data_IF_125221628802
#
_entry.id   IF_125221628802
#
_cell.length_a   1.000
_cell.length_b   1.000
_cell.length_c   1.000
_cell.angle_alpha   90.00
_cell.angle_beta   90.00
_cell.angle_gamma   90.00
#
_symmetry.space_group_name_H-M   'P 1'
#
loop_
_entity.id
_entity.type
_entity.pdbx_description
1 polymer ?
#
# COMPACT_ATOMS: atom_id res chain seq x y z
N UNK A 1 10.28 5.42 -0.94
CA UNK A 1 10.27 5.46 0.28
C UNK A 1 10.32 4.29 1.00
N UNK A 2 10.18 3.44 1.97
CA UNK A 2 9.66 2.67 3.25
C UNK A 2 9.18 3.10 4.45
N UNK A 3 8.37 1.95 5.05
CA UNK A 3 7.68 1.99 6.29
C UNK A 3 8.35 1.06 7.61
N UNK A 4 8.67 1.30 8.09
CA UNK A 4 9.28 -0.12 9.31
C UNK A 4 8.59 -0.62 10.07
N UNK A 5 7.59 -1.62 9.97
CA UNK A 5 6.19 -2.10 10.48
C UNK A 5 6.49 -2.83 11.78
N UNK A 6 7.58 -3.57 12.30
CA UNK A 6 8.07 -4.05 13.64
C UNK A 6 9.80 -4.09 13.84
N UNK A 7 9.66 -3.85 15.41
CA UNK A 7 11.20 -3.80 15.51
C UNK A 7 12.19 -4.77 15.48
N UNK A 8 11.90 -5.79 14.80
CA UNK A 8 13.11 -6.90 13.81
C UNK A 8 12.69 -6.42 12.79
N UNK A 9 12.56 -5.69 12.06
CA UNK A 9 12.96 -5.05 10.95
C UNK A 9 12.08 -5.35 9.89
N UNK A 10 11.08 -5.67 10.06
CA UNK A 10 10.13 -5.85 8.43
C UNK A 10 9.76 -4.13 7.83
N UNK A 11 9.95 -4.24 6.69
CA UNK A 11 9.49 -2.95 6.41
C UNK A 11 8.45 -3.32 4.63
N UNK A 12 7.62 -2.25 4.96
CA UNK A 12 6.36 -2.33 4.07
C UNK A 12 7.13 -0.93 2.64
N UNK A 13 6.69 -1.63 1.56
CA UNK A 13 6.72 -0.36 0.81
C UNK A 13 6.36 -0.98 -0.61
N UNK A 14 5.92 -0.06 -1.81
CA UNK A 14 5.31 -0.41 -2.70
C UNK A 14 6.28 -1.30 -3.59
N UNK A 15 6.14 -2.49 -4.15
CA UNK A 15 7.01 -3.27 -5.30
C UNK A 15 7.31 -2.37 -6.40
N UNK A 16 7.19 -1.45 -6.90
CA UNK A 16 7.40 0.03 -8.24
C UNK A 16 8.70 0.22 -7.95
N UNK A 17 8.43 0.70 -6.32
CA UNK A 17 9.71 1.11 -5.95
C UNK A 17 10.82 0.25 -5.86
N UNK A 18 10.97 -0.73 -5.89
CA UNK A 18 12.48 -1.33 -5.43
C UNK A 18 12.19 -2.60 -6.75
N UNK A 19 11.19 -2.55 -7.84
CA UNK A 19 11.57 -3.18 -9.15
C UNK A 19 10.99 -4.65 -8.82
N UNK A 20 10.72 -5.18 -10.16
CA UNK A 20 10.50 -6.99 -9.82
C UNK A 20 11.72 -7.62 -9.80
N UNK A 21 12.89 -7.54 -9.66
CA UNK A 21 13.65 -8.08 -9.92
C UNK A 21 14.71 -8.09 -8.40
N UNK A 22 14.59 -7.19 -7.73
CA UNK A 22 15.18 -6.63 -6.42
C UNK A 22 15.37 -7.67 -5.50
N UNK A 23 16.32 -9.23 -5.47
CA UNK A 23 16.74 -9.93 -4.19
C UNK A 23 17.76 -9.49 -3.23
N UNK A 24 17.96 -8.24 -3.21
CA UNK A 24 18.52 -7.38 -2.44
C UNK A 24 18.42 -5.91 -2.26
N UNK A 25 18.30 -4.92 -1.37
CA UNK A 25 17.55 -3.40 -1.14
C UNK A 25 18.76 -2.65 -0.53
N UNK A 26 19.20 -2.14 -0.54
CA UNK A 26 19.93 -1.26 0.53
C UNK A 26 18.36 0.01 1.03
N UNK A 27 18.89 0.02 2.20
CA UNK A 27 17.89 0.44 2.78
C UNK A 27 18.60 1.67 3.94
N UNK A 28 18.19 2.60 3.86
CA UNK A 28 19.15 4.23 4.39
C UNK A 28 17.51 4.80 5.62
N UNK A 29 18.40 4.12 6.69
CA UNK A 29 17.16 4.93 7.84
C UNK A 29 17.62 6.66 8.12
N UNK A 30 16.74 7.07 8.22
CA UNK A 30 16.42 8.85 9.04
C UNK A 30 17.30 9.47 9.84
N UNK A 31 18.29 8.71 10.45
CA UNK A 31 19.84 8.96 11.02
C UNK A 31 20.69 8.31 10.25
N UNK A 32 21.27 8.17 8.58
CA UNK A 32 21.80 7.75 8.12
C UNK A 32 22.55 6.17 8.08
N UNK A 33 21.87 5.74 9.06
CA UNK A 33 22.43 3.93 9.05
C UNK A 33 21.85 3.36 7.96
N UNK A 34 23.00 2.52 7.44
CA UNK A 34 22.50 2.09 6.02
C UNK A 34 22.98 0.53 6.21
N UNK A 35 21.50 -0.55 5.89
CA UNK A 35 21.25 -1.90 6.28
C UNK A 35 21.35 -2.46 4.63
N UNK A 36 21.32 -3.70 4.72
CA UNK A 36 20.94 -4.62 3.49
C UNK A 36 19.71 -5.37 3.99
N UNK A 37 19.09 -5.11 3.07
CA UNK A 37 17.58 -5.92 2.93
C UNK A 37 17.57 -6.94 2.11
N UNK A 38 16.51 -7.83 2.29
CA UNK A 38 16.38 -9.08 1.75
C UNK A 38 14.99 -9.29 1.23
N UNK A 39 14.19 -9.25 0.36
CA UNK A 39 13.35 -9.19 -0.28
C UNK A 39 12.37 -11.02 0.79
N UNK A 40 11.45 -10.41 1.28
CA UNK A 40 10.74 -11.33 1.82
C UNK A 40 9.34 -11.91 0.94
N UNK A 41 8.98 -10.89 -0.02
CA UNK A 41 7.61 -11.50 -0.93
C UNK A 41 7.05 -10.06 -1.40
N UNK A 42 6.26 -9.89 -2.83
CA UNK A 42 5.55 -8.97 -3.53
C UNK A 42 4.46 -9.75 -3.55
N UNK A 43 3.76 -8.54 -3.70
CA UNK A 43 1.78 -8.54 -4.55
C UNK A 43 1.72 -7.70 -5.46
N UNK A 44 1.59 -8.50 -6.76
CA UNK A 44 1.32 -7.40 -7.98
C UNK A 44 0.39 -6.89 -7.93
N UNK A 45 -1.01 -7.49 -7.31
CA UNK A 45 -2.25 -6.73 -7.09
C UNK A 45 -2.34 -5.60 -6.44
N UNK A 46 -1.77 -5.58 -5.31
CA UNK A 46 -1.58 -4.45 -4.53
C UNK A 46 -0.52 -3.34 -4.66
N UNK A 47 0.37 -3.64 -6.05
CA UNK A 47 1.84 -3.11 -5.93
C UNK A 47 2.51 -3.34 -4.05
N UNK A 48 2.10 -3.83 -3.27
CA UNK A 48 3.11 -4.08 -2.01
C UNK A 48 4.51 -4.80 -2.24
N UNK A 49 5.29 -4.37 -1.67
CA UNK A 49 6.42 -5.38 -1.29
C UNK A 49 6.83 -5.43 0.50
N UNK A 50 7.64 -6.78 0.70
CA UNK A 50 8.02 -7.23 2.36
C UNK A 50 9.29 -6.92 2.17
N UNK A 51 10.01 -6.28 2.60
CA UNK A 51 12.07 -6.61 2.70
C UNK A 51 11.95 -6.86 4.57
N UNK A 52 13.23 -7.28 4.81
CA UNK A 52 13.29 -7.72 6.01
C UNK A 52 14.76 -7.68 6.07
N UNK A 53 15.24 -6.41 6.99
CA UNK A 53 16.32 -5.68 7.06
C UNK A 53 17.34 -6.99 7.92
N UNK A 54 18.33 -7.02 7.26
CA UNK A 54 19.79 -8.14 7.40
C UNK A 54 20.31 -8.13 8.89
N UNK A 55 19.94 -7.69 9.97
CA UNK A 55 20.44 -7.44 11.17
C UNK A 55 19.75 -8.07 12.33
N UNK A 56 20.49 -8.70 12.91
CA UNK A 56 19.74 -9.90 14.36
C UNK A 56 19.61 -8.75 15.60
N UNK A 57 21.13 -7.86 15.66
CA UNK A 57 21.35 -7.50 16.59
C UNK A 57 20.88 -5.90 17.39
N UNK A 58 20.25 -5.67 15.91
CA UNK A 58 19.68 -4.14 16.08
C UNK A 58 17.89 -4.22 16.49
N UNK A 59 17.34 -3.46 17.16
CA UNK A 59 16.17 -3.01 17.62
C UNK A 59 15.64 -1.78 16.77
N UNK A 60 14.80 -1.98 15.61
CA UNK A 60 14.61 -0.77 14.46
C UNK A 60 13.10 0.10 15.37
N UNK A 61 12.96 1.41 15.21
CA UNK A 61 11.66 1.97 15.58
C UNK A 61 10.60 1.84 14.64
N UNK A 62 9.73 1.45 14.93
CA UNK A 62 8.30 0.58 14.19
C UNK A 62 7.11 1.70 14.37
N UNK A 63 6.75 2.37 13.39
CA UNK A 63 4.98 2.74 13.38
C UNK A 63 4.19 1.98 14.40
N UNK A 64 3.68 2.67 15.11
CA UNK A 64 1.91 2.31 15.38
C UNK A 64 1.15 2.22 14.12
N UNK A 65 0.44 1.00 14.38
CA UNK A 65 -0.42 1.18 13.01
C UNK A 65 -2.50 1.52 13.26
N UNK A 66 -2.68 2.69 13.04
CA UNK A 66 -4.29 2.30 13.16
C UNK A 66 -5.12 1.71 12.14
N UNK A 67 -6.78 1.06 12.54
CA UNK A 67 -7.32 0.20 11.98
C UNK A 67 -8.08 1.98 10.92
N UNK A 68 -7.90 1.15 9.81
CA UNK A 68 -7.91 2.23 8.54
C UNK A 68 -9.34 2.61 7.73
N UNK A 69 -10.30 1.71 8.77
CA UNK A 69 -11.75 1.72 8.39
C UNK A 69 -12.14 2.65 9.22
N UNK A 70 -11.57 3.33 9.92
CA UNK A 70 -12.19 3.96 11.40
C UNK A 70 -12.13 5.71 10.75
N UNK A 71 -11.37 5.67 9.76
CA UNK A 71 -10.90 6.91 8.83
C UNK A 71 -11.91 7.28 8.45
N UNK A 72 -12.42 8.80 8.44
CA UNK A 72 -13.12 9.59 8.27
C UNK A 72 -12.99 11.22 6.96
N UNK A 73 -13.30 11.25 6.07
CA UNK A 73 -13.11 12.43 5.42
C UNK A 73 -13.01 13.64 6.27
N UNK A 74 -12.28 14.16 5.81
CA UNK A 74 -12.17 15.75 6.34
C UNK A 74 -10.81 15.19 7.89
N UNK A 75 -10.31 14.40 8.16
CA UNK A 75 -9.45 13.78 8.78
C UNK A 75 -8.24 14.47 8.60
N UNK A 76 -7.35 15.00 9.18
CA UNK A 76 -6.29 15.74 9.24
C UNK A 76 -5.22 14.31 8.91
N UNK A 77 -4.14 14.47 7.58
CA UNK A 77 -3.38 13.23 7.34
C UNK A 77 -1.42 13.82 7.06
N UNK A 78 -0.94 13.37 7.20
CA UNK A 78 0.34 13.53 6.79
C UNK A 78 1.10 12.46 6.04
N UNK A 79 1.31 12.73 4.91
CA UNK A 79 1.95 12.20 4.00
C UNK A 79 3.31 12.21 4.06
N UNK A 80 4.37 11.26 4.12
CA UNK A 80 5.88 10.99 4.93
C UNK A 80 6.65 10.32 3.60
N UNK A 81 7.64 10.68 3.35
CA UNK A 81 8.34 10.15 2.47
C UNK A 81 9.83 10.59 1.83
N UNK A 82 10.63 10.46 1.04
CA UNK A 82 11.81 10.76 0.50
C UNK A 82 11.99 10.79 -0.48
N UNK A 83 11.71 12.18 -0.95
CA UNK A 83 11.40 12.28 -2.67
C UNK A 83 13.08 12.42 -2.83
N UNK A 84 12.81 12.13 -4.05
CA UNK A 84 14.92 12.57 -5.24
C UNK A 84 15.89 11.91 -3.81
N UNK A 85 16.02 11.08 -2.96
CA UNK A 85 16.76 10.89 -2.19
C UNK A 85 17.33 12.27 -1.27
N UNK A 86 16.26 13.37 -1.13
CA UNK A 86 16.87 14.47 -0.85
C UNK A 86 16.64 14.54 0.76
N UNK A 87 16.44 13.99 1.48
CA UNK A 87 15.73 13.80 2.86
C UNK A 87 14.51 13.49 3.10
N UNK A 88 14.36 13.66 4.33
CA UNK A 88 12.69 13.28 4.83
C UNK A 88 11.76 14.36 4.12
N UNK A 89 10.79 14.07 4.02
CA UNK A 89 9.44 15.40 3.26
C UNK A 89 8.69 14.93 4.23
N UNK A 90 7.53 16.13 4.52
CA UNK A 90 6.21 15.68 4.97
C UNK A 90 5.68 16.67 4.48
N UNK A 91 4.38 16.21 3.93
CA UNK A 91 3.21 16.97 3.54
C UNK A 91 1.77 16.84 4.10
N UNK A 92 0.79 17.95 4.46
CA UNK A 92 -0.28 17.92 5.37
C UNK A 92 -1.19 17.87 4.31
N UNK A 93 -2.36 17.49 4.34
CA UNK A 93 -3.97 17.40 4.05
C UNK A 93 -4.59 17.02 4.96
N UNK A 94 -5.66 16.57 4.12
CA UNK A 94 -7.10 15.87 5.05
C UNK A 94 -7.87 14.74 4.29
N UNK A 95 -7.92 13.96 4.46
CA UNK A 95 -8.81 12.33 3.99
C UNK A 95 -10.10 13.18 2.94
N UNK A 96 -9.67 13.20 1.70
CA UNK A 96 -10.92 13.57 0.67
C UNK A 96 -11.64 12.74 0.36
N UNK A 97 -11.26 11.34 0.10
CA UNK A 97 -11.77 10.15 -0.06
C UNK A 97 -11.88 9.05 0.59
N UNK A 98 -12.42 7.83 1.02
CA UNK A 98 -12.42 6.51 0.95
C UNK A 98 -12.84 5.80 0.52
N UNK A 99 -12.79 4.19 -0.07
CA UNK A 99 -12.95 3.26 -0.99
C UNK A 99 -12.80 3.70 -2.65
N UNK A 100 -11.79 4.35 -2.83
CA UNK A 100 -11.79 4.46 -4.03
C UNK A 100 -11.17 3.60 -4.98
N UNK A 101 -11.94 3.10 -5.86
CA UNK A 101 -11.38 2.21 -6.73
C UNK A 101 -11.17 2.62 -8.07
N UNK A 102 -9.83 2.14 -8.68
CA UNK A 102 -9.37 2.35 -10.08
C UNK A 102 -9.87 1.00 -11.04
N UNK A 103 -8.81 0.85 -11.98
CA UNK A 103 -8.93 -0.15 -12.76
C UNK A 103 -8.23 -1.45 -12.01
N UNK A 104 -8.19 -2.11 -10.90
CA UNK A 104 -7.89 -2.91 -10.05
C UNK A 104 -8.28 -3.29 -8.83
N UNK A 105 -8.59 -4.45 -9.07
CA UNK A 105 -10.20 -4.95 -8.18
C UNK A 105 -9.25 -5.21 -6.71
N UNK A 106 -8.38 -5.16 -6.48
CA UNK A 106 -7.81 -4.97 -5.15
C UNK A 106 -7.87 -3.62 -5.11
N UNK A 107 -8.29 -2.50 -5.26
CA UNK A 107 -7.67 -1.31 -4.79
C UNK A 107 -8.75 -0.99 -3.91
N UNK A 108 -8.75 -0.17 -2.73
CA UNK A 108 -9.33 0.63 -1.93
C UNK A 108 -8.97 1.44 -1.44
N UNK A 109 -8.43 2.32 -2.53
CA UNK A 109 -7.63 3.20 -1.90
C UNK A 109 -8.38 4.78 -0.94
N UNK A 110 -7.47 5.11 -0.03
CA UNK A 110 -7.78 6.20 0.83
C UNK A 110 -7.37 7.52 -0.06
N UNK A 111 -8.31 8.29 -0.46
CA UNK A 111 -7.79 9.28 -0.85
C UNK A 111 -7.49 10.88 -0.46
N UNK A 112 -6.22 11.92 -0.80
CA UNK A 112 -5.93 12.42 -0.08
C UNK A 112 -5.42 13.76 -1.22
N UNK A 113 -5.56 15.55 -0.20
CA UNK A 113 -5.00 16.33 -0.54
C UNK A 113 -3.47 16.88 -0.62
N UNK A 114 -2.77 16.16 0.80
CA UNK A 114 -1.72 16.00 1.14
C UNK A 114 -1.22 15.49 0.36
N UNK A 115 0.31 16.36 -0.59
CA UNK A 115 0.89 16.20 -1.85
C UNK A 115 1.86 15.05 -1.54
N UNK A 116 1.25 14.01 -2.61
CA UNK A 116 1.86 12.70 -2.82
C UNK A 116 2.44 12.84 -4.27
N UNK A 117 3.87 12.84 -3.95
CA UNK A 117 4.38 13.13 -5.49
C UNK A 117 6.01 11.88 -5.72
N UNK A 118 6.31 11.75 -7.00
CA UNK A 118 7.32 10.94 -6.73
C UNK A 118 8.38 11.35 -6.03
N UNK A 119 8.81 9.59 -5.11
CA UNK A 119 9.81 9.24 -4.25
C UNK A 119 8.92 9.38 -3.25
N UNK A 120 7.43 9.28 -2.81
CA UNK A 120 7.10 9.64 -1.33
C UNK A 120 6.08 8.00 -1.16
N UNK A 121 6.04 7.39 -2.48
CA UNK A 121 5.56 6.09 -3.17
C UNK A 121 6.55 5.24 -2.17
N UNK A 122 5.18 4.04 -1.27
CA UNK A 122 6.02 3.52 0.05
C UNK A 122 6.52 4.00 1.30
N UNK A 123 5.97 5.31 1.45
CA UNK A 123 6.19 6.31 2.38
C UNK A 123 4.88 5.68 3.07
N UNK A 124 4.66 6.58 4.61
CA UNK A 124 4.08 6.52 5.12
C UNK A 124 2.92 7.69 4.85
N UNK A 125 1.11 7.24 5.14
CA UNK A 125 0.16 7.81 5.44
C UNK A 125 -0.34 8.25 6.79
N UNK A 126 -0.27 8.91 7.71
CA UNK A 126 -0.03 8.57 9.34
C UNK A 126 -1.66 9.98 9.61
N UNK A 127 -2.08 9.68 10.56
CA UNK A 127 -3.07 10.42 10.55
C UNK A 127 -2.58 10.99 11.85
N UNK A 128 -2.96 12.31 12.57
CA UNK A 128 -2.92 13.61 13.51
C UNK A 128 -2.31 13.27 14.95
N UNK A 129 -2.16 11.70 15.28
CA UNK A 129 -1.86 11.25 16.45
C UNK A 129 -0.09 10.46 16.09
N UNK A 130 0.16 10.32 14.76
CA UNK A 130 1.50 9.49 14.31
C UNK A 130 1.35 8.13 13.73
N UNK A 131 0.10 7.63 13.96
CA UNK A 131 -0.30 6.05 13.44
C UNK A 131 -0.38 5.53 12.00
N UNK A 132 -0.42 4.76 11.75
CA UNK A 132 0.01 4.57 10.31
C UNK A 132 -1.23 4.30 9.85
N UNK A 133 -1.63 4.63 8.86
CA UNK A 133 -3.60 4.40 8.06
C UNK A 133 -3.63 4.42 6.84
N UNK A 134 -2.35 4.04 6.33
CA UNK A 134 -2.18 3.55 4.88
C UNK A 134 -0.66 4.43 4.17
N UNK A 135 -0.19 3.61 3.26
CA UNK A 135 0.71 3.25 2.46
C UNK A 135 0.33 4.10 1.20
N UNK A 136 1.21 5.53 1.26
CA UNK A 136 1.74 6.66 -0.35
C UNK A 136 1.85 5.55 -1.65
N UNK A 137 0.78 5.55 -2.70
CA UNK A 137 1.31 4.71 -3.67
C UNK A 137 1.33 5.22 -5.15
N UNK A 138 0.13 5.96 -5.58
CA UNK A 138 -0.41 6.96 -6.22
C UNK A 138 -0.77 7.70 -6.63
N UNK A 139 -0.63 9.08 -7.60
CA UNK A 139 -1.20 10.33 -7.80
C UNK A 139 -2.24 10.15 -9.28
N UNK A 140 -3.15 10.35 -9.39
CA UNK A 140 -3.77 11.02 -9.92
C UNK A 140 -3.55 12.52 -10.98
N UNK A 141 -2.76 12.22 -11.96
CA UNK A 141 -2.53 13.41 -12.41
C UNK A 141 -2.05 13.64 -13.90
N UNK A 142 -2.28 14.41 -14.57
CA UNK A 142 -2.27 14.38 -15.95
C UNK A 142 -0.90 15.72 -16.26
N UNK A 143 0.12 15.65 -15.12
CA UNK A 143 1.13 16.88 -15.68
C UNK A 143 2.31 16.08 -14.58
N UNK A 144 2.09 14.68 -14.40
CA UNK A 144 3.12 13.95 -13.30
C UNK A 144 3.30 14.58 -11.94
N UNK A 145 2.93 15.88 -11.38
CA UNK A 145 3.09 16.52 -10.05
C UNK A 145 2.13 16.15 -9.64
N UNK A 146 1.82 16.50 -8.65
CA UNK A 146 0.34 16.33 -7.26
C UNK A 146 -0.50 17.72 -8.03
N UNK A 147 -1.69 17.16 -8.27
CA UNK A 147 -3.14 17.65 -8.62
C UNK A 147 -4.24 18.07 -7.39
N UNK A 148 -3.71 17.69 -6.32
CA UNK A 148 -4.54 17.37 -5.09
C UNK A 148 -4.95 15.90 -5.17
N UNK A 149 -4.72 14.89 -5.74
CA UNK A 149 -5.26 13.85 -6.03
C UNK A 149 -4.32 12.50 -5.27
N UNK A 150 -3.91 12.43 -4.41
CA UNK A 150 -2.82 11.58 -3.92
C UNK A 150 -3.54 10.29 -3.27
N UNK A 151 -3.49 9.46 -3.54
CA UNK A 151 -3.77 7.55 -3.09
C UNK A 151 -2.81 6.72 -2.67
N UNK A 152 -3.18 6.32 -1.56
CA UNK A 152 -2.80 6.10 -0.20
C UNK A 152 -3.29 4.34 -0.14
N UNK A 153 -2.72 2.67 0.03
CA UNK A 153 -2.96 1.58 0.43
C UNK A 153 -3.46 2.07 1.80
N UNK A 154 -5.15 1.52 2.25
CA UNK A 154 -5.28 1.33 3.82
C UNK A 154 -4.46 0.67 4.36
N UNK A 155 -3.98 1.13 5.66
CA UNK A 155 -3.14 -0.12 6.69
C UNK A 155 -4.15 -1.51 6.97
N UNK A 156 -5.30 -1.57 6.74
CA UNK A 156 -6.16 -2.63 6.90
C UNK A 156 -5.61 -3.55 6.22
N UNK A 157 -5.73 -3.47 4.56
CA UNK A 157 -4.92 -4.24 3.26
C UNK A 157 -3.74 -4.17 3.40
N UNK A 158 -3.23 -3.29 3.58
CA UNK A 158 -1.88 -3.68 3.68
C UNK A 158 -1.26 -4.39 4.44
N UNK A 159 -1.68 -4.50 6.03
CA UNK A 159 -1.55 -5.76 7.14
C UNK A 159 -1.75 -7.25 6.58
N UNK A 160 -2.94 -7.11 5.99
CA UNK A 160 -3.47 -8.92 5.78
C UNK A 160 -2.68 -8.87 4.19
N UNK A 161 -1.92 -8.30 3.56
CA UNK A 161 -0.67 -8.39 1.94
C UNK A 161 0.41 -8.53 3.24
N UNK A 162 1.25 -7.69 4.51
CA UNK A 162 2.05 -8.30 5.08
C UNK A 162 2.24 -9.57 5.53
N UNK A 163 0.96 -10.39 6.18
CA UNK A 163 1.22 -11.49 7.08
C UNK A 163 1.16 -12.63 6.22
N UNK A 164 0.44 -12.27 4.84
CA UNK A 164 0.82 -14.16 3.89
C UNK A 164 2.12 -13.77 3.47
N UNK A 165 2.54 -12.53 3.33
CA UNK A 165 3.78 -12.48 2.47
C UNK A 165 4.97 -13.09 3.76
N UNK A 166 4.73 -12.48 4.75
CA UNK A 166 6.05 -13.11 5.71
C UNK A 166 5.54 -14.71 5.99
N UNK A 167 4.12 -15.35 6.00
CA UNK A 167 4.21 -16.46 6.78
C UNK A 167 4.37 -17.22 5.56
N UNK A 168 3.55 -16.82 4.52
CA UNK A 168 3.94 -18.19 2.88
C UNK A 168 4.52 -17.52 1.82
N UNK A 169 5.15 -16.41 1.97
CA UNK A 169 5.84 -15.86 0.59
C UNK A 169 5.46 -15.15 -0.34
N UNK A 170 3.76 -14.84 -0.49
CA UNK A 170 2.77 -15.22 -0.96
C UNK A 170 1.77 -14.39 -1.11
N UNK A 171 0.42 -13.89 -1.55
CA UNK A 171 -0.61 -13.55 -0.91
C UNK A 171 -1.72 -14.49 -1.42
N UNK A 172 -2.57 -15.38 -0.47
CA UNK A 172 -3.37 -16.30 -1.35
C UNK A 172 -4.56 -15.69 -0.97
N UNK A 173 -5.12 -15.49 -2.36
CA UNK A 173 -6.45 -15.22 -2.84
C UNK A 173 -7.53 -16.32 -3.14
N UNK A 174 -8.84 -16.53 -2.91
CA UNK A 174 -9.92 -17.45 -2.60
C UNK A 174 -10.15 -16.76 -4.31
N UNK A 175 -10.25 -17.69 -5.24
CA UNK A 175 -10.87 -17.83 -6.44
C UNK A 175 -12.13 -18.70 -6.67
N UNK A 176 -13.19 -17.99 -7.08
CA UNK A 176 -14.47 -18.36 -7.19
C UNK A 176 -15.00 -18.91 -8.65
N UNK A 177 -14.17 -18.90 -9.27
CA UNK A 177 -14.58 -18.99 -11.10
C UNK A 177 -15.22 -18.43 -11.77
N UNK A 178 -15.74 -17.44 -11.47
CA UNK A 178 -17.07 -16.61 -11.77
C UNK A 178 -16.41 -15.26 -12.59
N UNK A 179 -17.30 -14.67 -13.38
CA UNK A 179 -17.30 -12.93 -13.21
C UNK A 179 -18.72 -12.65 -13.68
N UNK A 180 -18.41 -11.21 -12.83
CA UNK A 180 -19.87 -10.80 -12.50
C UNK A 180 -20.26 -9.63 -13.53
N UNK A 181 -21.52 -9.39 -14.31
CA UNK A 181 -22.16 -8.62 -14.66
C UNK A 181 -21.66 -6.83 -14.01
N UNK A 182 -20.79 -6.31 -14.49
CA UNK A 182 -20.70 -4.98 -14.15
C UNK A 182 -21.62 -3.80 -14.19
N UNK A 183 -22.79 -4.44 -15.20
CA UNK A 183 -23.65 -3.15 -15.76
C UNK A 183 -24.65 -3.39 -14.89
N UNK A 184 -25.09 -4.41 -14.53
CA UNK A 184 -26.09 -4.87 -13.65
C UNK A 184 -25.98 -5.11 -12.45
N UNK A 185 -24.87 -4.83 -11.96
CA UNK A 185 -24.27 -4.16 -10.52
C UNK A 185 -24.52 -2.69 -10.26
N UNK A 186 -23.82 -1.95 -11.26
CA UNK A 186 -24.07 -0.83 -11.46
C UNK A 186 -25.63 -0.14 -11.42
N UNK A 187 -26.34 -0.88 -12.66
CA UNK A 187 -27.63 0.22 -12.95
C UNK A 187 -28.95 -0.97 -12.13
N UNK A 188 -28.43 -1.58 -11.84
CA UNK A 188 -29.28 -2.39 -10.85
C UNK A 188 -29.33 -2.95 -9.24
N UNK A 189 -28.03 -3.02 -8.87
CA UNK A 189 -27.87 -3.08 -7.28
C UNK A 189 -27.87 -4.43 -7.75
N UNK A 190 -27.86 -5.35 -8.24
CA UNK A 190 -27.94 -6.65 -8.49
C UNK A 190 -26.50 -7.41 -9.04
N UNK A 191 -26.26 -8.56 -8.04
CA UNK A 191 -24.87 -9.35 -8.73
C UNK A 191 -25.53 -10.53 -10.07
N UNK A 192 -24.82 -10.63 -10.87
CA UNK A 192 -25.08 -11.14 -11.81
C UNK A 192 -24.42 -12.25 -12.34
N UNK A 193 -24.22 -13.28 -12.52
CA UNK A 193 -22.95 -14.30 -12.84
C UNK A 193 -22.93 -13.78 -14.57
N UNK A 194 -21.85 -12.89 -15.13
CA UNK A 194 -21.95 -12.98 -16.49
C UNK A 194 -20.89 -14.65 -16.85
N UNK A 195 -20.30 -14.74 -16.24
CA UNK A 195 -19.68 -16.46 -16.94
C UNK A 195 -19.17 -16.64 -16.04
N UNK A 196 -19.12 -18.59 -16.11
CA UNK A 196 -18.37 -18.99 -15.32
C UNK A 196 -17.05 -20.03 -15.84
N UNK A 197 -15.86 -19.87 -15.59
CA UNK A 197 -15.10 -20.50 -16.33
C UNK A 197 -14.59 -22.04 -16.01
N UNK A 198 -14.69 -22.63 -17.28
CA UNK A 198 -14.78 -24.18 -17.30
C UNK A 198 -13.59 -24.98 -16.10
N UNK A 199 -14.04 -25.46 -15.51
CA UNK A 199 -13.54 -26.01 -14.67
C UNK A 199 -13.26 -25.61 -13.09
N UNK A 200 -13.46 -24.57 -13.50
CA UNK A 200 -13.68 -23.61 -11.78
C UNK A 200 -14.43 -24.26 -10.95
N UNK A 201 -14.34 -23.36 -9.86
CA UNK A 201 -14.88 -23.95 -8.49
C UNK A 201 -16.72 -23.32 -8.93
N UNK A 202 -17.06 -22.61 -9.33
CA UNK A 202 -18.46 -21.80 -9.52
C UNK A 202 -19.20 -22.91 -11.00
N UNK A 203 -18.33 -24.23 -11.57
CA UNK A 203 -18.76 -24.67 -12.97
C UNK A 203 -19.49 -26.17 -12.60
N UNK A 204 -20.40 -26.09 -12.41
CA UNK A 204 -21.59 -26.97 -12.02
C UNK A 204 -22.52 -27.25 -12.98
#
# INVERSE_FOLDING_TARGET
SGVILSSDGYILTNLHVIGNKALKVTIELYDGRKYIGRLVGIDKGTDLAVIKIKDEENSFPSIEIEDSDSVKIGDIVLAIGNPYGLGQSVSMGIISATGREFDNPYSNYIQTDASINRGNSGGALIDAKGQLIGINTLMQTSSGGSEGIGLAIPSTTALEIVSDLIQYGEVRRGWLGFSIDRQSLIQFGRIVIADTTTDGPAYL
#
